data_IF_098899993395
#
_entry.id   IF_098899993395
#
_cell.length_a   1.000
_cell.length_b   1.000
_cell.length_c   1.000
_cell.angle_alpha   90.00
_cell.angle_beta   90.00
_cell.angle_gamma   90.00
#
_symmetry.space_group_name_H-M   'P 1'
#
loop_
_entity.id
_entity.type
_entity.pdbx_description
1 polymer ?
#
# COMPACT_ATOMS: atom_id res chain seq x y z
N UNK A 1 2.32 74.81 -35.22
CA UNK A 1 2.87 74.39 -33.76
C UNK A 1 2.46 73.67 -32.84
N UNK A 2 1.34 72.99 -32.91
CA UNK A 2 1.00 72.05 -32.11
C UNK A 2 1.06 70.35 -32.60
N UNK A 3 0.93 70.10 -33.52
CA UNK A 3 1.27 68.92 -34.06
C UNK A 3 2.46 68.86 -33.73
N UNK A 4 3.79 68.86 -33.58
CA UNK A 4 4.90 69.17 -33.11
C UNK A 4 4.94 68.25 -31.48
N UNK A 5 3.68 68.74 -30.54
CA UNK A 5 3.85 68.49 -29.21
C UNK A 5 3.02 67.01 -29.15
N UNK A 6 2.10 67.04 -29.58
CA UNK A 6 0.77 65.62 -29.42
C UNK A 6 2.07 64.43 -29.87
N UNK A 7 3.01 64.32 -30.97
CA UNK A 7 3.63 63.31 -31.30
C UNK A 7 4.80 63.15 -30.54
N UNK A 8 5.33 63.95 -29.72
CA UNK A 8 6.22 63.60 -28.23
C UNK A 8 5.65 63.05 -27.36
N UNK A 9 4.34 63.78 -26.82
CA UNK A 9 3.25 62.99 -25.71
C UNK A 9 2.83 61.60 -26.37
N UNK A 10 2.82 61.60 -27.50
CA UNK A 10 2.45 60.10 -28.08
C UNK A 10 3.46 59.09 -27.67
N UNK A 11 4.67 59.36 -28.14
CA UNK A 11 5.65 58.70 -28.23
C UNK A 11 6.42 58.01 -26.77
N UNK A 12 6.43 58.95 -26.26
CA UNK A 12 6.21 58.82 -24.33
C UNK A 12 5.04 58.06 -23.71
N UNK A 13 4.40 58.20 -24.32
CA UNK A 13 3.16 57.09 -23.35
C UNK A 13 3.27 55.73 -24.15
N UNK A 14 3.68 55.23 -25.02
CA UNK A 14 3.86 54.42 -25.90
C UNK A 14 4.86 53.66 -24.91
N UNK A 15 6.13 54.54 -25.13
CA UNK A 15 7.30 53.80 -24.50
C UNK A 15 7.40 53.17 -23.23
N UNK A 16 6.15 54.49 -21.93
CA UNK A 16 6.18 53.79 -20.71
C UNK A 16 5.10 52.52 -21.01
N UNK A 17 3.90 52.21 -22.16
CA UNK A 17 3.36 51.54 -22.01
C UNK A 17 3.66 49.99 -22.73
N UNK A 18 4.93 50.02 -23.24
CA UNK A 18 5.52 48.59 -23.42
C UNK A 18 6.63 48.43 -22.31
N UNK A 19 7.05 49.50 -21.31
CA UNK A 19 7.88 49.45 -20.25
C UNK A 19 7.20 48.06 -19.20
N UNK A 20 5.95 49.04 -19.16
CA UNK A 20 4.30 48.53 -18.34
C UNK A 20 4.39 46.80 -18.88
N UNK A 21 4.04 46.87 -20.32
CA UNK A 21 3.73 45.96 -20.53
C UNK A 21 4.94 44.34 -20.12
N UNK A 22 5.82 44.79 -20.70
CA UNK A 22 7.24 43.96 -20.46
C UNK A 22 7.76 43.49 -18.93
N UNK A 23 7.16 44.59 -17.90
CA UNK A 23 7.23 44.17 -16.76
C UNK A 23 6.00 43.18 -16.33
N UNK A 24 4.92 43.59 -16.56
CA UNK A 24 3.82 42.89 -16.38
C UNK A 24 3.39 41.60 -16.74
N UNK A 25 4.29 41.66 -17.90
CA UNK A 25 4.04 39.71 -18.57
C UNK A 25 5.48 38.97 -17.66
N UNK A 26 6.43 39.66 -17.17
CA UNK A 26 7.35 39.06 -16.92
C UNK A 26 7.07 38.78 -15.19
N UNK A 27 6.19 39.90 -14.25
CA UNK A 27 5.87 39.14 -13.32
C UNK A 27 4.48 38.21 -13.68
N UNK A 28 3.94 38.08 -14.82
CA UNK A 28 2.55 37.20 -15.14
C UNK A 28 3.64 35.68 -15.02
N UNK A 29 4.66 35.75 -16.07
CA UNK A 29 5.91 34.59 -16.26
C UNK A 29 6.60 33.98 -14.41
N UNK A 30 7.08 35.15 -13.76
CA UNK A 30 7.41 34.39 -12.29
C UNK A 30 5.88 34.04 -11.72
N UNK A 31 5.33 34.54 -11.81
CA UNK A 31 3.69 33.65 -10.92
C UNK A 31 3.42 32.26 -10.97
N UNK A 32 3.28 32.05 -12.19
CA UNK A 32 3.10 31.37 -13.39
C UNK A 32 4.02 29.84 -13.09
N UNK A 33 5.48 30.43 -12.86
CA UNK A 33 6.04 29.07 -12.24
C UNK A 33 6.23 28.65 -11.10
N UNK A 34 6.34 30.19 -10.12
CA UNK A 34 5.72 29.44 -8.70
C UNK A 34 4.65 28.77 -8.37
N UNK A 35 3.52 29.13 -8.85
CA UNK A 35 2.22 28.10 -8.83
C UNK A 35 2.34 26.62 -9.53
N UNK A 36 3.04 26.80 -10.47
CA UNK A 36 3.50 24.55 -11.39
C UNK A 36 3.86 24.40 -10.09
N UNK A 37 5.07 25.34 -9.46
CA UNK A 37 6.33 24.57 -8.86
C UNK A 37 5.41 24.07 -7.45
N UNK A 38 4.43 24.90 -7.07
CA UNK A 38 3.96 24.78 -6.08
C UNK A 38 2.49 23.38 -6.12
N UNK A 39 2.33 23.24 -7.39
CA UNK A 39 0.96 22.06 -7.62
C UNK A 39 1.97 21.26 -7.85
N UNK A 40 3.17 21.39 -8.38
CA UNK A 40 3.78 19.65 -8.35
C UNK A 40 4.96 19.02 -6.80
N UNK A 41 4.79 19.92 -6.44
CA UNK A 41 5.58 19.58 -5.18
C UNK A 41 3.70 18.88 -4.21
N UNK A 42 2.86 19.98 -4.27
CA UNK A 42 1.44 19.37 -3.82
C UNK A 42 0.95 17.73 -4.23
N UNK A 43 1.36 17.76 -5.54
CA UNK A 43 0.98 16.59 -6.39
C UNK A 43 1.84 15.38 -5.86
N UNK A 44 3.30 15.66 -5.52
CA UNK A 44 4.48 14.71 -5.15
C UNK A 44 4.00 14.24 -3.48
N UNK A 45 3.38 15.34 -2.77
CA UNK A 45 2.86 15.03 -1.46
C UNK A 45 1.79 14.30 -1.51
N UNK A 46 0.95 14.40 -2.19
CA UNK A 46 -0.57 13.54 -2.10
C UNK A 46 -0.06 11.84 -2.98
N UNK A 47 0.85 11.71 -3.73
CA UNK A 47 1.09 10.77 -4.58
C UNK A 47 1.82 9.66 -2.91
N UNK A 48 2.72 10.33 -2.34
CA UNK A 48 3.93 10.18 -0.92
C UNK A 48 2.93 9.70 -0.04
N UNK A 49 1.35 10.52 0.29
CA UNK A 49 0.31 10.45 1.53
C UNK A 49 -0.53 8.98 0.81
N UNK A 50 -1.28 8.93 -0.15
CA UNK A 50 -1.69 7.60 -0.98
C UNK A 50 -0.88 6.27 -1.13
N UNK A 51 0.28 6.82 -1.08
CA UNK A 51 1.21 5.05 -1.03
C UNK A 51 1.95 4.78 0.61
N UNK A 52 1.62 5.79 1.34
CA UNK A 52 1.70 5.20 2.68
C UNK A 52 0.35 5.04 3.24
N UNK A 53 -0.78 5.72 2.96
CA UNK A 53 -2.19 4.89 3.29
C UNK A 53 -2.30 3.80 3.02
N UNK A 54 -1.84 3.09 1.53
CA UNK A 54 -1.94 1.91 0.81
C UNK A 54 -1.23 0.82 1.42
N UNK A 55 0.16 1.03 2.16
CA UNK A 55 0.97 0.72 2.80
C UNK A 55 0.45 0.54 4.36
N UNK A 56 -0.23 0.88 4.86
CA UNK A 56 -0.68 1.08 6.75
C UNK A 56 -2.18 0.11 6.07
N UNK A 57 -3.03 -0.17 5.19
CA UNK A 57 -4.12 -0.42 4.45
C UNK A 57 -3.78 -2.25 4.53
N UNK A 58 -2.35 -2.51 3.43
CA UNK A 58 -1.82 -3.72 3.78
C UNK A 58 -1.44 -4.12 5.06
N UNK A 59 -0.83 -3.18 5.74
CA UNK A 59 -0.30 -3.98 7.50
C UNK A 59 -1.35 -3.84 8.06
N UNK A 60 -2.97 -3.59 8.07
CA UNK A 60 -4.08 -4.23 8.70
C UNK A 60 -4.52 -5.24 8.25
N UNK A 61 -4.43 -5.82 7.02
CA UNK A 61 -4.99 -6.70 6.30
C UNK A 61 -4.27 -7.89 6.96
N UNK A 62 -2.85 -7.66 6.88
CA UNK A 62 -1.98 -9.20 7.49
C UNK A 62 -2.02 -9.26 8.70
N UNK A 63 -2.32 -8.49 9.61
CA UNK A 63 -2.83 -8.45 11.11
C UNK A 63 -4.12 -9.56 11.15
N UNK A 64 -4.90 -8.77 10.18
CA UNK A 64 -5.96 -9.87 10.15
C UNK A 64 -5.96 -10.99 9.74
N UNK A 65 -4.94 -11.26 9.07
CA UNK A 65 -4.41 -12.89 8.94
C UNK A 65 -3.88 -13.37 9.87
N UNK A 66 -2.94 -12.81 10.95
CA UNK A 66 -1.97 -13.53 12.05
C UNK A 66 -3.59 -13.82 12.41
N UNK A 67 -4.19 -12.97 12.85
CA UNK A 67 -5.58 -13.29 14.07
C UNK A 67 -6.50 -14.61 13.45
N UNK A 68 -6.42 -15.01 11.82
CA UNK A 68 -7.08 -15.89 11.31
C UNK A 68 -6.47 -17.48 11.72
N UNK A 69 -5.27 -16.96 11.36
CA UNK A 69 -3.53 -17.93 11.96
C UNK A 69 -3.79 -18.84 13.69
N UNK A 70 -4.07 -17.76 14.65
CA UNK A 70 -4.34 -17.95 15.65
C UNK A 70 -5.57 -18.08 16.00
N UNK A 71 -6.81 -18.12 15.29
CA UNK A 71 -7.89 -18.74 15.46
C UNK A 71 -7.85 -20.52 15.23
N UNK A 72 -7.12 -20.49 14.04
CA UNK A 72 -6.67 -21.72 13.17
C UNK A 72 -6.20 -22.59 15.04
N UNK A 73 -4.63 -21.91 15.26
CA UNK A 73 -4.14 -23.04 16.07
C UNK A 73 -4.87 -23.37 17.45
N UNK A 74 -5.99 -22.12 17.77
CA UNK A 74 -7.38 -22.66 18.34
C UNK A 74 -8.22 -23.82 18.50
N UNK A 75 -8.42 -23.85 17.33
CA UNK A 75 -9.42 -24.93 16.69
C UNK A 75 -8.24 -25.86 16.87
N UNK A 76 -7.44 -26.34 16.45
CA UNK A 76 -6.43 -27.61 16.45
C UNK A 76 -6.73 -28.06 18.27
N UNK A 77 -6.34 -27.04 18.84
CA UNK A 77 -5.95 -27.79 20.10
C UNK A 77 -7.37 -27.78 20.73
N UNK A 78 -8.56 -27.52 20.23
CA UNK A 78 -9.86 -27.94 20.69
C UNK A 78 -10.19 -28.84 19.86
N UNK A 79 -9.64 -29.38 18.98
CA UNK A 79 -9.92 -31.01 18.32
C UNK A 79 -11.08 -30.34 17.28
N UNK A 80 -11.82 -29.32 16.99
CA UNK A 80 -12.35 -29.02 16.27
C UNK A 80 -11.89 -29.23 14.68
N UNK A 81 -11.64 -30.41 14.42
CA UNK A 81 -10.89 -30.48 13.11
C UNK A 81 -11.49 -30.19 11.81
N UNK A 82 -13.13 -30.89 11.91
CA UNK A 82 -14.06 -30.67 10.58
C UNK A 82 -14.36 -28.99 10.19
N UNK A 83 -13.93 -28.02 11.23
CA UNK A 83 -13.72 -26.48 10.59
C UNK A 83 -12.16 -26.14 10.28
N UNK A 84 -11.31 -26.89 10.78
CA UNK A 84 -10.11 -25.78 10.73
C UNK A 84 -9.74 -25.92 8.75
N UNK A 85 -10.12 -26.29 7.67
CA UNK A 85 -10.00 -26.55 6.20
C UNK A 85 -10.70 -25.15 6.02
N UNK A 86 -11.76 -25.00 6.49
CA UNK A 86 -12.58 -23.54 6.63
C UNK A 86 -11.60 -22.57 6.63
N UNK A 87 -11.19 -22.21 7.72
CA UNK A 87 -10.01 -21.20 8.22
C UNK A 87 -8.66 -21.22 7.78
N UNK A 88 -8.34 -22.40 7.22
CA UNK A 88 -7.18 -22.26 6.54
C UNK A 88 -7.40 -21.74 4.64
N UNK A 89 -8.44 -21.96 3.96
CA UNK A 89 -9.05 -21.14 2.80
C UNK A 89 -9.60 -20.08 3.09
N UNK A 90 -10.16 -19.13 4.27
CA UNK A 90 -10.08 -18.42 4.39
C UNK A 90 -8.32 -17.10 4.58
N UNK A 91 -7.83 -17.95 5.05
CA UNK A 91 -6.40 -17.07 5.86
C UNK A 91 -5.85 -17.13 4.07
N UNK A 92 -6.11 -18.00 3.08
CA UNK A 92 -5.08 -18.09 1.95
C UNK A 92 -6.44 -17.21 0.99
N UNK A 93 -7.59 -16.98 1.33
CA UNK A 93 -8.06 -16.04 0.06
C UNK A 93 -7.84 -14.77 0.80
N UNK A 94 -7.69 -14.74 1.97
CA UNK A 94 -6.92 -13.02 2.67
C UNK A 94 -5.92 -12.58 2.10
N UNK A 95 -4.48 -13.66 2.63
CA UNK A 95 -3.51 -13.75 1.70
C UNK A 95 -3.25 -13.29 0.06
N UNK A 96 -4.37 -14.12 -0.78
CA UNK A 96 -4.29 -13.95 -2.41
C UNK A 96 -5.14 -12.41 -2.80
N UNK A 97 -5.97 -11.90 -1.76
CA UNK A 97 -6.31 -10.43 -2.03
C UNK A 97 -5.66 -9.84 -1.50
N UNK A 98 -4.64 -9.91 -0.86
CA UNK A 98 -4.01 -8.83 0.17
C UNK A 98 -2.56 -8.53 -1.56
N UNK A 99 -2.59 -9.63 -1.77
CA UNK A 99 -1.26 -9.71 -2.92
C UNK A 99 -1.56 -9.25 -4.14
N UNK A 100 -3.13 -9.00 -4.53
CA UNK A 100 -3.70 -8.48 -5.54
C UNK A 100 -3.79 -7.18 -5.48
N UNK A 101 -4.61 -6.81 -3.98
CA UNK A 101 -5.22 -5.42 -3.92
C UNK A 101 -4.01 -4.24 -3.62
N UNK A 102 -2.84 -5.02 -3.16
CA UNK A 102 -1.51 -4.22 -2.66
C UNK A 102 -0.44 -4.22 -3.72
N UNK A 103 -0.25 -3.57 -5.38
CA UNK A 103 0.52 -3.97 -6.23
C UNK A 103 2.17 -3.35 -5.79
N UNK A 104 1.85 -2.20 -5.00
CA UNK A 104 3.31 -1.47 -4.37
C UNK A 104 3.84 -2.44 -3.47
N UNK A 105 3.56 -3.52 -3.14
CA UNK A 105 4.38 -4.28 -2.38
C UNK A 105 5.74 -5.07 -3.21
N UNK A 106 6.54 -5.11 -2.20
CA UNK A 106 7.71 -5.41 -2.96
C UNK A 106 7.96 -6.84 -3.56
N UNK A 107 8.81 -7.50 -4.58
CA UNK A 107 8.98 -8.95 -5.04
C UNK A 107 9.03 -9.57 -3.54
N UNK A 108 10.36 -8.97 -2.98
CA UNK A 108 9.98 -10.01 -1.45
C UNK A 108 8.95 -10.51 -0.63
N UNK A 109 8.24 -8.80 -0.73
CA UNK A 109 6.95 -9.05 -0.13
C UNK A 109 5.88 -10.15 -0.34
N UNK A 110 5.54 -10.44 -1.89
CA UNK A 110 4.89 -11.28 -2.57
C UNK A 110 5.32 -12.62 -2.64
N UNK A 111 6.79 -12.83 -2.76
CA UNK A 111 7.19 -14.14 -2.16
C UNK A 111 7.22 -14.83 -0.54
N UNK A 112 7.65 -14.38 0.13
CA UNK A 112 6.80 -14.37 1.52
C UNK A 112 5.37 -14.66 1.69
N UNK A 113 4.29 -13.97 1.21
CA UNK A 113 3.20 -13.92 1.00
C UNK A 113 3.14 -15.03 0.14
N UNK A 114 3.63 -15.73 -0.98
CA UNK A 114 3.16 -16.96 -1.44
C UNK A 114 3.70 -18.27 -0.67
N UNK A 115 4.84 -17.81 -0.15
CA UNK A 115 5.45 -19.35 0.36
C UNK A 115 4.16 -19.39 1.96
N UNK A 116 3.95 -18.63 2.90
CA UNK A 116 2.69 -18.68 3.57
C UNK A 116 1.50 -19.23 2.88
N UNK A 117 0.98 -18.79 1.80
CA UNK A 117 -0.49 -19.03 0.79
C UNK A 117 0.24 -20.89 0.41
N UNK A 118 1.36 -21.11 -0.12
CA UNK A 118 1.84 -22.88 -0.31
C UNK A 118 1.37 -23.25 1.25
N UNK A 119 2.11 -23.19 2.12
CA UNK A 119 2.75 -23.69 3.81
C UNK A 119 0.83 -24.19 3.95
N UNK A 120 0.13 -22.70 4.26
CA UNK A 120 -1.47 -23.11 4.42
C UNK A 120 -2.36 -24.38 3.89
N UNK A 121 -1.92 -23.99 2.12
CA UNK A 121 -2.63 -25.13 1.55
C UNK A 121 -1.90 -26.31 1.98
N UNK A 122 -0.52 -26.89 2.07
CA UNK A 122 0.01 -28.35 2.28
C UNK A 122 -1.05 -28.53 3.58
N UNK A 123 -0.72 -27.99 4.46
CA UNK A 123 -1.40 -28.77 6.24
C UNK A 123 -2.99 -28.30 5.62
N UNK A 124 -3.71 -27.95 5.58
CA UNK A 124 -5.15 -27.94 4.64
C UNK A 124 -5.02 -29.47 4.20
N UNK A 125 -4.62 -29.73 3.57
CA UNK A 125 -4.37 -31.15 2.48
C UNK A 125 -4.10 -31.93 3.44
N UNK A 126 -2.96 -32.01 4.40
CA UNK A 126 -2.68 -33.22 5.10
C UNK A 126 -3.82 -33.49 6.55
N UNK A 127 -4.61 -32.03 7.04
CA UNK A 127 -5.59 -32.51 7.88
C UNK A 127 -6.90 -32.80 6.90
N UNK A 128 -7.10 -32.43 5.44
CA UNK A 128 -8.44 -33.03 4.75
C UNK A 128 -8.49 -34.92 4.72
N UNK A 129 -6.66 -34.87 4.42
CA UNK A 129 -6.50 -36.58 3.79
C UNK A 129 -6.75 -37.12 5.13
N UNK A 130 -6.38 -36.82 6.57
CA UNK A 130 -6.63 -37.80 7.77
C UNK A 130 -8.09 -37.38 8.28
N UNK A 131 -8.84 -36.54 7.97
CA UNK A 131 -10.18 -36.49 8.23
C UNK A 131 -10.88 -37.61 7.19
N UNK A 132 -10.55 -37.58 5.91
CA UNK A 132 -11.19 -38.74 4.87
C UNK A 132 -10.67 -39.83 5.28
N UNK A 133 -9.69 -40.32 6.24
CA UNK A 133 -9.09 -41.42 5.73
C UNK A 133 -9.65 -42.15 7.75
N UNK A 134 -10.36 -41.38 8.75
CA UNK A 134 -10.78 -41.05 10.09
C UNK A 134 -9.53 -41.65 10.98
N UNK A 135 -8.71 -41.91 9.96
CA UNK A 135 -7.25 -41.89 11.22
C UNK A 135 -6.11 -41.38 10.78
N UNK A 136 -5.10 -41.27 11.32
CA UNK A 136 -3.90 -40.41 11.03
C UNK A 136 -4.07 -38.44 11.20
N UNK A 137 -4.54 -37.96 12.20
CA UNK A 137 -4.52 -36.51 12.27
C UNK A 137 -2.84 -36.06 12.30
N UNK A 138 -2.33 -35.24 11.86
CA UNK A 138 -1.44 -35.08 12.00
C UNK A 138 -1.31 -34.30 13.60
N UNK A 139 0.14 -34.36 14.26
CA UNK A 139 0.29 -33.92 15.51
C UNK A 139 -0.23 -32.11 15.24
N UNK A 140 -0.74 -32.22 16.76
CA UNK A 140 -1.34 -30.88 16.59
C UNK A 140 -0.23 -29.72 17.69
N UNK A 141 0.87 -30.14 17.85
CA UNK A 141 2.18 -29.87 18.36
C UNK A 141 2.88 -29.41 17.09
N UNK A 142 2.89 -30.09 16.25
CA UNK A 142 3.83 -30.01 14.89
C UNK A 142 3.02 -28.74 14.03
N UNK A 143 1.98 -28.95 13.77
CA UNK A 143 0.93 -28.25 13.05
C UNK A 143 1.33 -26.59 13.80
N UNK A 144 1.16 -26.72 14.91
CA UNK A 144 1.20 -25.08 15.61
C UNK A 144 2.78 -24.76 15.89
N UNK A 145 4.04 -25.25 15.85
CA UNK A 145 4.78 -24.81 15.61
C UNK A 145 5.07 -24.39 14.05
N UNK A 146 4.63 -25.19 13.09
CA UNK A 146 4.69 -24.62 11.72
C UNK A 146 3.99 -23.44 11.49
N UNK A 147 2.87 -23.17 12.43
CA UNK A 147 1.82 -22.13 12.38
C UNK A 147 2.30 -20.85 12.77
N UNK A 148 2.78 -20.85 13.96
CA UNK A 148 3.50 -19.84 14.37
C UNK A 148 4.59 -19.24 13.71
N UNK A 149 5.75 -20.09 13.28
CA UNK A 149 6.51 -19.58 12.13
C UNK A 149 6.04 -19.13 10.87
N UNK A 150 5.02 -19.44 10.30
CA UNK A 150 4.35 -18.76 9.21
C UNK A 150 3.36 -17.31 9.55
N UNK A 151 2.66 -17.35 11.21
CA UNK A 151 2.06 -16.55 11.62
C UNK A 151 3.75 -14.83 11.73
N UNK A 152 4.53 -15.25 12.30
CA UNK A 152 5.76 -14.11 12.80
C UNK A 152 6.21 -13.82 11.21
N UNK A 153 6.29 -14.55 10.26
CA UNK A 153 6.86 -13.72 9.07
C UNK A 153 5.53 -12.89 8.50
N UNK A 154 4.31 -13.44 8.51
CA UNK A 154 3.46 -12.35 8.33
C UNK A 154 3.49 -11.43 9.33
N UNK A 155 3.40 -11.17 10.62
CA UNK A 155 4.19 -9.99 11.45
C UNK A 155 5.02 -9.25 11.34
N UNK A 156 6.12 -9.48 11.29
CA UNK A 156 7.30 -9.00 10.47
C UNK A 156 7.17 -8.86 9.48
N UNK A 157 6.66 -8.84 8.01
CA UNK A 157 5.69 -7.88 6.79
C UNK A 157 5.12 -7.12 7.24
N UNK A 158 3.90 -7.24 8.17
CA UNK A 158 2.91 -6.20 8.86
C UNK A 158 3.51 -5.29 9.28
N UNK A 159 4.56 -5.42 10.30
CA UNK A 159 5.21 -4.14 11.14
C UNK A 159 5.86 -3.74 9.96
N UNK A 160 6.84 -4.49 9.16
CA UNK A 160 7.63 -3.53 8.17
C UNK A 160 6.96 -2.69 7.66
N UNK A 161 5.98 -2.89 7.07
CA UNK A 161 5.30 -1.97 6.49
C UNK A 161 4.57 -0.62 6.68
N UNK A 162 4.04 -0.74 8.32
CA UNK A 162 3.85 -0.13 9.32
C UNK A 162 4.75 0.82 9.59
N UNK A 163 5.80 0.54 10.14
CA UNK A 163 7.19 1.30 10.07
C UNK A 163 7.58 2.24 8.82
N UNK A 164 7.51 1.91 7.88
CA UNK A 164 7.55 2.27 6.65
C UNK A 164 6.11 3.53 6.32
N UNK A 165 5.05 3.86 7.01
CA UNK A 165 4.56 4.66 6.78
C UNK A 165 4.17 6.03 8.02
N UNK A 166 5.20 5.58 8.94
CA UNK A 166 5.45 6.54 10.08
C UNK A 166 6.81 7.16 9.56
N UNK A 167 8.02 6.88 8.59
CA UNK A 167 9.21 7.64 8.34
C UNK A 167 8.85 7.86 6.55
#
# INVERSE_FOLDING_TARGET
MYELSLNTIGNFASVIGAILTVLGFGFTLFKIKKVRNAAESARQAAIETCRSIRRFDASVELASVVETIDEIKRLQRENSWKVVPDRYSTARKKLIMIKLHHPDLSNQHKRIIQSVIQHLENMESDIEKGLAKEENLPSVANLNILLSEQRDKIWELATELRIKTIV
#
